data_IF_526888740207
#
_entry.id   IF_526888740207
#
_cell.length_a   1.000
_cell.length_b   1.000
_cell.length_c   1.000
_cell.angle_alpha   90.00
_cell.angle_beta   90.00
_cell.angle_gamma   90.00
#
_symmetry.space_group_name_H-M   'P 1'
#
loop_
_entity.id
_entity.type
_entity.pdbx_description
1 polymer ?
#
# COMPACT_ATOMS: atom_id res chain seq x y z
N UNK A 1 11.31 29.12 25.48
CA UNK A 1 10.98 27.31 25.27
C UNK A 1 9.95 27.43 24.44
N UNK A 2 10.24 26.67 23.30
CA UNK A 2 9.28 26.77 21.96
C UNK A 2 8.62 24.88 22.42
N UNK A 3 7.50 25.40 22.11
CA UNK A 3 6.41 24.35 22.78
C UNK A 3 6.80 23.04 21.50
N UNK A 4 7.32 22.22 21.77
CA UNK A 4 7.71 21.02 20.99
C UNK A 4 6.49 20.96 19.95
N UNK A 5 6.73 21.30 18.62
CA UNK A 5 5.58 20.77 17.78
C UNK A 5 5.31 19.22 17.80
N UNK A 6 4.22 18.83 18.69
CA UNK A 6 3.20 17.49 18.29
C UNK A 6 3.16 17.52 17.05
N UNK A 7 3.58 16.62 16.39
CA UNK A 7 3.56 15.93 15.12
C UNK A 7 2.32 15.53 14.96
N UNK A 8 1.21 16.08 14.63
CA UNK A 8 0.13 16.00 14.09
C UNK A 8 -0.45 15.31 13.69
N UNK A 9 -0.61 14.01 13.59
CA UNK A 9 -1.34 13.20 12.47
C UNK A 9 -2.24 13.73 11.63
N UNK A 10 -1.92 14.12 10.44
CA UNK A 10 -3.17 14.86 9.33
C UNK A 10 -4.52 13.63 9.66
N UNK A 11 -5.36 14.20 9.74
CA UNK A 11 -6.90 13.17 9.43
C UNK A 11 -6.77 12.66 8.30
N UNK A 12 -7.42 11.19 8.35
CA UNK A 12 -7.31 10.99 6.94
C UNK A 12 -7.96 11.29 5.73
N UNK A 13 -7.49 10.79 4.72
CA UNK A 13 -8.23 11.52 3.15
C UNK A 13 -10.01 11.64 3.17
N UNK A 14 -10.28 10.54 3.93
CA UNK A 14 -11.38 11.02 3.98
C UNK A 14 -12.08 9.91 5.76
N UNK A 15 -13.05 10.77 5.97
CA UNK A 15 -13.64 9.66 7.74
C UNK A 15 -13.96 8.60 7.49
N UNK A 16 -14.47 7.78 6.00
CA UNK A 16 -14.88 6.64 5.66
C UNK A 16 -13.85 5.62 5.40
N UNK A 17 -12.68 5.95 5.65
CA UNK A 17 -11.88 5.03 5.95
C UNK A 17 -11.93 4.37 7.55
N UNK A 18 -12.47 4.96 8.09
CA UNK A 18 -12.58 4.84 9.79
C UNK A 18 -14.06 3.68 9.57
N UNK A 19 -14.69 3.60 8.95
CA UNK A 19 -16.10 3.03 8.67
C UNK A 19 -15.80 1.72 7.51
N UNK A 20 -16.17 0.60 9.15
CA UNK A 20 -16.21 -1.03 8.05
C UNK A 20 -16.87 -0.96 6.82
N UNK A 21 -18.56 -0.23 6.60
CA UNK A 21 -19.63 -0.74 5.91
C UNK A 21 -18.87 0.52 4.14
N UNK A 22 -17.88 1.44 4.50
CA UNK A 22 -17.80 2.20 3.47
C UNK A 22 -17.20 1.77 2.37
N UNK A 23 -16.92 2.11 1.31
CA UNK A 23 -16.39 1.51 0.63
C UNK A 23 -14.72 2.92 0.48
N UNK A 24 -13.70 2.44 0.55
CA UNK A 24 -12.80 3.02 0.37
C UNK A 24 -12.68 4.13 -0.46
N UNK A 25 -12.22 5.56 -0.68
CA UNK A 25 -12.57 5.92 -2.26
C UNK A 25 -11.47 5.74 -3.12
N UNK A 26 -10.25 5.11 -2.81
CA UNK A 26 -9.08 4.80 -3.31
C UNK A 26 -9.47 3.34 -4.17
N UNK A 27 -10.77 2.43 -4.29
CA UNK A 27 -11.01 1.37 -4.43
C UNK A 27 -12.45 1.27 -4.95
N UNK A 28 -12.11 2.51 -6.16
CA UNK A 28 -13.43 2.58 -6.94
C UNK A 28 -14.10 1.80 -7.68
N UNK A 29 -12.96 0.97 -8.35
CA UNK A 29 -13.17 -0.18 -9.72
C UNK A 29 -13.85 -1.30 -9.01
N UNK A 30 -13.34 -1.48 -7.51
CA UNK A 30 -14.16 -2.48 -6.84
C UNK A 30 -15.60 -2.60 -6.20
N UNK A 31 -15.81 -3.78 -5.95
CA UNK A 31 -17.04 -3.46 -4.85
C UNK A 31 -16.78 -4.05 -3.26
N UNK A 32 -16.01 -3.19 -2.68
CA UNK A 32 -15.38 -3.65 -1.09
C UNK A 32 -15.27 -2.69 -0.36
N UNK A 33 -15.83 -2.84 0.80
CA UNK A 33 -15.78 -2.49 1.88
C UNK A 33 -14.68 -2.18 2.82
N UNK A 34 -14.08 -1.17 3.53
CA UNK A 34 -12.65 -0.99 4.09
C UNK A 34 -12.50 -2.19 5.25
N UNK A 35 -13.75 -3.21 5.85
CA UNK A 35 -14.34 -4.52 6.12
C UNK A 35 -13.53 -5.43 5.40
N UNK A 36 -13.99 -5.36 4.20
CA UNK A 36 -13.31 -6.59 3.04
C UNK A 36 -11.87 -5.91 2.80
N UNK A 37 -11.41 -5.00 2.52
CA UNK A 37 -9.96 -4.84 2.59
C UNK A 37 -9.32 -5.23 3.59
N UNK A 38 -9.52 -4.99 4.86
CA UNK A 38 -9.24 -5.44 6.04
C UNK A 38 -8.87 -6.86 6.04
N UNK A 39 -9.89 -7.80 5.49
CA UNK A 39 -10.44 -9.27 5.79
C UNK A 39 -9.20 -9.67 4.44
N UNK A 40 -8.95 -9.01 3.44
CA UNK A 40 -7.96 -9.73 2.09
C UNK A 40 -6.63 -9.04 2.41
N UNK A 41 -6.00 -8.09 3.60
CA UNK A 41 -4.56 -8.47 3.70
C UNK A 41 -4.51 -8.92 4.86
N UNK A 42 -5.32 -9.32 5.91
CA UNK A 42 -5.13 -10.66 6.97
C UNK A 42 -5.45 -12.28 6.10
N UNK A 43 -5.77 -12.14 4.87
CA UNK A 43 -5.87 -13.36 4.48
C UNK A 43 -4.84 -14.18 4.18
N UNK A 44 -4.91 -15.77 5.02
CA UNK A 44 -4.03 -16.50 5.00
C UNK A 44 -3.51 -16.78 3.58
N UNK A 45 -3.57 -16.54 2.20
CA UNK A 45 -3.19 -16.51 0.95
C UNK A 45 -1.94 -15.13 0.90
N UNK A 46 -0.76 -15.38 0.89
CA UNK A 46 0.44 -14.40 0.57
C UNK A 46 -0.04 -13.87 -0.67
N UNK A 47 -0.44 -14.34 -1.83
CA UNK A 47 -1.12 -13.83 -2.92
C UNK A 47 -1.51 -12.64 -3.18
N UNK A 48 -3.09 -13.44 -2.62
CA UNK A 48 -3.87 -12.74 -1.99
C UNK A 48 -3.94 -11.24 -1.52
N UNK A 49 -2.87 -11.13 -0.13
CA UNK A 49 -2.35 -10.07 0.27
C UNK A 49 -1.47 -9.22 -0.15
N UNK A 50 -0.77 -9.87 -1.10
CA UNK A 50 -0.31 -9.17 -2.03
C UNK A 50 -0.55 -8.59 -2.95
N UNK A 51 -1.76 -9.04 -3.75
CA UNK A 51 -2.73 -7.84 -4.76
C UNK A 51 -3.23 -6.94 -3.87
N UNK A 52 -4.25 -6.90 -3.25
CA UNK A 52 -4.32 -6.21 -2.17
C UNK A 52 -4.11 -4.88 -1.36
N UNK A 53 -2.75 -5.31 -0.89
CA UNK A 53 -1.76 -4.35 -0.57
C UNK A 53 -1.17 -3.49 -1.51
N UNK A 54 -1.06 -4.29 -3.16
CA UNK A 54 -0.78 -3.42 -4.15
C UNK A 54 -1.48 -2.44 -4.74
N UNK A 55 -3.03 -2.86 -4.07
CA UNK A 55 -3.87 -1.91 -4.79
C UNK A 55 -4.03 -1.01 -3.80
N UNK A 56 -3.88 -0.78 -2.78
CA UNK A 56 -3.60 -0.16 -1.43
C UNK A 56 -2.78 0.94 -1.99
N UNK A 57 -1.34 0.81 -2.35
CA UNK A 57 0.27 1.08 -2.21
C UNK A 57 -0.30 1.80 -3.33
N UNK A 58 -0.84 1.92 -4.32
CA UNK A 58 -0.89 2.02 -5.78
C UNK A 58 -1.97 3.58 -5.68
N UNK A 59 -2.91 3.34 -5.38
CA UNK A 59 -4.01 3.91 -5.30
C UNK A 59 -4.46 4.89 -4.17
N UNK A 60 -3.83 4.83 -3.00
CA UNK A 60 -4.26 5.34 -2.26
C UNK A 60 -3.32 6.87 -1.25
N UNK A 61 -3.83 7.43 -0.44
CA UNK A 61 -2.95 8.71 -0.34
C UNK A 61 -2.06 8.13 0.47
N UNK A 62 -0.54 8.61 0.23
CA UNK A 62 0.50 7.47 1.51
C UNK A 62 0.05 7.67 2.87
N UNK A 63 -0.52 8.99 3.52
CA UNK A 63 -0.28 8.90 4.38
C UNK A 63 -2.07 8.32 4.98
N UNK A 64 -2.63 7.69 4.31
CA UNK A 64 -3.78 7.01 4.41
C UNK A 64 -3.15 5.21 4.76
N UNK A 65 -2.47 4.93 3.80
CA UNK A 65 -1.53 3.60 3.70
C UNK A 65 -1.79 2.98 4.93
N UNK A 66 -1.20 3.87 5.91
CA UNK A 66 -0.76 3.17 7.49
C UNK A 66 -2.12 2.86 8.28
N UNK A 67 -3.23 3.45 7.70
CA UNK A 67 -4.31 2.81 8.50
C UNK A 67 -5.17 1.36 8.42
N UNK A 68 -4.20 1.00 7.60
CA UNK A 68 -4.33 -0.58 7.32
C UNK A 68 -3.35 -1.70 7.60
N UNK A 69 -2.18 -1.31 6.93
CA UNK A 69 -0.60 -2.09 7.19
C UNK A 69 0.36 -0.83 7.92
N UNK A 70 0.90 -2.07 8.00
CA UNK A 70 2.82 -1.39 9.08
C UNK A 70 4.03 -1.75 7.62
N UNK A 71 4.79 -0.32 8.05
CA UNK A 71 5.77 -0.56 7.20
C UNK A 71 6.54 -1.98 6.96
N UNK A 72 6.76 -2.84 8.50
CA UNK A 72 7.03 -4.01 8.12
C UNK A 72 5.87 -5.00 7.40
N UNK A 73 5.24 -5.00 7.34
CA UNK A 73 4.50 -5.82 6.84
C UNK A 73 4.42 -5.62 4.90
N UNK A 74 4.78 -4.34 4.70
CA UNK A 74 4.88 -3.90 3.62
C UNK A 74 6.28 -4.68 2.94
N UNK A 75 7.03 -4.25 3.87
CA UNK A 75 8.51 -5.06 3.66
C UNK A 75 8.27 -6.54 3.37
N UNK A 76 8.11 -7.09 4.40
CA UNK A 76 7.91 -8.82 4.45
C UNK A 76 7.18 -9.05 3.12
N UNK A 77 6.19 -8.34 2.40
CA UNK A 77 5.52 -8.60 1.23
C UNK A 77 6.07 -8.35 0.02
N UNK A 78 7.14 -7.35 0.19
CA UNK A 78 7.71 -6.54 -0.85
C UNK A 78 8.17 -7.78 -2.11
N UNK A 79 8.65 -8.65 -2.02
CA UNK A 79 9.25 -9.95 -3.50
C UNK A 79 7.63 -10.24 -3.90
N UNK A 80 6.65 -10.31 -3.71
CA UNK A 80 5.18 -10.36 -4.23
C UNK A 80 4.62 -9.58 -4.84
N UNK A 81 4.74 -8.19 -3.97
CA UNK A 81 4.01 -6.83 -3.69
C UNK A 81 4.58 -6.23 -5.28
N UNK A 82 5.63 -5.61 -4.86
CA UNK A 82 6.26 -4.64 -6.04
C UNK A 82 6.09 -4.77 -7.55
N UNK A 83 5.48 -6.08 -7.80
CA UNK A 83 5.02 -6.00 -9.44
C UNK A 83 3.63 -5.43 -9.46
N UNK A 84 2.46 -5.52 -8.16
CA UNK A 84 1.50 -5.04 -8.59
C UNK A 84 1.73 -2.77 -8.45
N UNK A 85 2.96 -2.54 -8.30
CA UNK A 85 2.78 -1.39 -7.75
C UNK A 85 2.80 -0.46 -9.31
N UNK A 86 3.46 -1.01 -10.14
CA UNK A 86 3.56 -0.11 -10.88
C UNK A 86 4.60 1.10 -11.41
N UNK A 87 3.79 2.30 -11.43
CA UNK A 87 4.56 3.69 -11.57
C UNK A 87 4.87 4.12 -10.01
N UNK A 88 4.17 3.42 -9.07
CA UNK A 88 4.10 3.80 -7.87
C UNK A 88 5.74 2.93 -6.82
N UNK A 89 6.23 2.01 -7.67
CA UNK A 89 6.75 1.04 -7.36
C UNK A 89 8.02 1.93 -7.17
N UNK A 90 8.61 2.77 -7.16
CA UNK A 90 10.11 3.52 -6.95
C UNK A 90 10.04 4.39 -5.66
N UNK A 91 8.63 4.67 -5.80
CA UNK A 91 7.95 5.83 -4.53
C UNK A 91 8.02 5.03 -3.36
N UNK A 92 7.72 4.15 -3.24
CA UNK A 92 7.49 3.29 -2.24
C UNK A 92 8.95 2.53 -1.72
N UNK A 93 9.77 1.98 -2.83
CA UNK A 93 10.77 1.70 -2.51
C UNK A 93 11.96 2.20 -2.20
N UNK A 94 11.53 3.74 -2.07
CA UNK A 94 12.67 4.97 -1.60
C UNK A 94 12.22 5.26 -0.24
N UNK A 95 10.79 5.29 0.33
CA UNK A 95 10.10 5.34 1.26
C UNK A 95 10.27 4.39 2.34
N UNK A 96 10.46 3.30 1.78
CA UNK A 96 11.17 1.93 2.63
C UNK A 96 12.16 1.69 2.63
N UNK A 97 12.91 2.12 2.05
CA UNK A 97 14.73 2.07 2.08
C UNK A 97 14.75 0.28 1.53
N UNK A 98 13.97 0.30 0.40
CA UNK A 98 14.08 -1.30 -0.03
C UNK A 98 14.55 -0.96 -1.38
N UNK A 99 15.85 -1.96 -1.68
CA UNK A 99 16.13 -2.50 -3.44
C UNK A 99 15.09 -2.09 -4.01
N UNK A 100 15.43 -1.25 -5.19
CA UNK A 100 13.93 -1.66 -6.24
C UNK A 100 14.57 -3.37 -6.72
N UNK A 101 13.61 -4.09 -6.97
CA UNK A 101 13.37 -5.44 -7.61
C UNK A 101 13.97 -5.54 -8.74
N UNK A 102 15.36 -5.61 -9.56
CA UNK A 102 15.77 -5.85 -10.46
C UNK A 102 14.62 -6.57 -11.35
N UNK A 103 14.00 -5.75 -12.32
CA UNK A 103 12.93 -6.22 -13.35
C UNK A 103 14.09 -7.19 -14.22
N UNK A 104 13.31 -7.50 -15.26
CA UNK A 104 15.12 -8.65 -16.00
C UNK A 104 14.78 -6.79 -17.11
N UNK A 105 16.41 -7.00 -17.12
CA UNK A 105 16.74 -5.91 -18.03
C UNK A 105 16.24 -5.44 -18.82
N UNK A 106 16.12 -4.43 -19.59
CA UNK A 106 15.23 -4.02 -20.88
C UNK A 106 16.26 -4.44 -22.11
N UNK A 107 17.14 -5.19 -22.07
CA UNK A 107 18.64 -5.64 -23.00
C UNK A 107 18.70 -7.44 -23.21
N UNK A 108 17.95 -7.87 -22.45
CA UNK A 108 18.75 -9.27 -22.55
C UNK A 108 17.26 -10.20 -23.51
N UNK A 109 17.16 -9.38 -24.89
CA UNK A 109 16.25 -10.00 -25.80
C UNK A 109 17.07 -9.68 -27.00
N UNK A 110 18.14 -10.72 -26.96
CA UNK A 110 18.25 -11.13 -28.70
C UNK A 110 19.54 -11.92 -28.65
N UNK A 111 19.51 -13.22 -28.33
CA UNK A 111 20.61 -13.68 -29.05
C UNK A 111 19.99 -15.08 -29.99
#
# INVERSE_FOLDING_TARGET
MIPMLAFQRLPPTSPDLLRDDARPYFLWWLDATVADLRAALGDPDPARRAYWMGALLREANTRDVWLFVTPDQVRDHWPMLARHLGRTRGLWAWLLRLEEPRGPSAGETHA
#
